data_IF_925987568301
#
_entry.id   IF_925987568301
#
_cell.length_a   1.000
_cell.length_b   1.000
_cell.length_c   1.000
_cell.angle_alpha   90.00
_cell.angle_beta   90.00
_cell.angle_gamma   90.00
#
_symmetry.space_group_name_H-M   'P 1'
#
loop_
_entity.id
_entity.type
_entity.pdbx_description
1 polymer ?
#
# COMPACT_ATOMS: atom_id res chain seq x y z
N UNK A 1 3.71 -13.51 7.00
CA UNK A 1 4.09 -12.59 6.49
C UNK A 1 4.04 -11.73 7.59
N UNK A 2 4.90 -10.88 7.60
CA UNK A 2 4.60 -9.77 8.62
C UNK A 2 3.69 -8.82 8.10
N UNK A 3 2.74 -8.00 8.81
CA UNK A 3 2.34 -6.85 8.03
C UNK A 3 2.95 -6.02 8.50
N UNK A 4 3.37 -5.09 7.87
CA UNK A 4 4.53 -3.88 7.97
C UNK A 4 3.55 -2.96 8.29
N UNK A 5 2.22 -2.58 8.05
CA UNK A 5 1.52 -1.55 8.02
C UNK A 5 1.75 0.30 7.91
N UNK A 6 2.72 0.12 6.62
CA UNK A 6 3.42 1.17 5.65
C UNK A 6 2.81 2.20 5.53
N UNK A 7 1.16 2.11 5.11
CA UNK A 7 0.65 2.77 4.31
C UNK A 7 -0.80 3.69 5.20
N UNK A 8 -0.83 2.49 5.92
CA UNK A 8 -2.28 2.65 6.71
C UNK A 8 -3.46 2.91 6.15
N UNK A 9 -3.61 2.34 4.37
CA UNK A 9 -4.96 2.23 3.75
C UNK A 9 -5.10 1.27 3.86
N UNK A 10 -6.35 0.86 4.38
CA UNK A 10 -6.87 -0.65 5.21
C UNK A 10 -7.83 -1.21 4.07
N UNK A 11 -7.79 -2.71 3.53
CA UNK A 11 -9.07 -2.83 3.13
C UNK A 11 -9.48 -4.23 3.63
N UNK A 12 -10.69 -4.97 3.42
CA UNK A 12 -11.15 -6.10 3.97
C UNK A 12 -11.28 -7.35 3.17
N UNK A 13 -10.27 -8.26 3.29
CA UNK A 13 -9.73 -8.78 2.52
C UNK A 13 -10.41 -10.71 2.96
N UNK A 14 -10.30 -11.71 2.69
CA UNK A 14 -10.68 -12.93 2.88
C UNK A 14 -9.93 -14.03 2.62
N UNK A 15 -8.73 -13.84 4.01
CA UNK A 15 -7.82 -14.88 4.08
C UNK A 15 -7.98 -16.32 4.72
N UNK A 16 -7.83 -17.69 4.86
CA UNK A 16 -8.25 -18.47 5.27
C UNK A 16 -9.70 -18.54 5.87
N UNK A 17 -10.58 -18.47 5.62
CA UNK A 17 -11.75 -18.30 5.58
C UNK A 17 -12.11 -17.10 6.48
N UNK A 18 -11.39 -16.25 7.06
CA UNK A 18 -11.73 -14.99 7.95
C UNK A 18 -11.18 -13.50 7.38
N UNK A 19 -12.11 -12.83 7.27
CA UNK A 19 -12.03 -11.22 6.73
C UNK A 19 -11.41 -10.82 7.88
N UNK A 20 -10.50 -10.09 7.52
CA UNK A 20 -9.39 -9.38 7.99
C UNK A 20 -8.93 -8.11 7.18
N UNK A 21 -8.41 -7.18 8.15
CA UNK A 21 -8.46 -5.82 7.93
C UNK A 21 -6.53 -5.89 7.34
N UNK A 22 -6.45 -5.52 5.69
CA UNK A 22 -5.12 -5.48 5.56
C UNK A 22 -4.55 -4.64 4.90
N UNK A 23 -3.46 -3.33 5.20
CA UNK A 23 -2.68 -2.24 4.71
C UNK A 23 -2.56 -3.06 2.84
N UNK A 24 -2.29 -1.65 2.84
CA UNK A 24 -2.38 -1.97 1.16
C UNK A 24 -1.42 -2.58 0.82
N UNK A 25 0.03 -1.95 1.28
CA UNK A 25 1.27 -2.84 1.28
C UNK A 25 1.58 -4.00 1.36
N UNK A 26 0.59 -4.26 2.63
CA UNK A 26 0.61 -5.94 2.56
C UNK A 26 -0.43 -7.26 2.05
N UNK A 27 -1.18 -6.52 1.18
CA UNK A 27 -1.62 -7.23 0.42
C UNK A 27 -0.71 -8.22 -0.84
N UNK A 28 -1.78 -9.30 -1.49
CA UNK A 28 -1.32 -9.85 -2.42
C UNK A 28 -1.22 -9.13 -3.41
N UNK A 29 -0.54 -9.09 -4.77
CA UNK A 29 -0.93 -8.79 -6.11
C UNK A 29 -2.65 -9.01 -6.68
N UNK A 30 -2.71 -10.59 -6.40
CA UNK A 30 -3.81 -10.96 -6.61
C UNK A 30 -5.24 -10.05 -5.85
N UNK A 31 -5.04 -10.06 -4.69
CA UNK A 31 -6.15 -9.31 -3.95
C UNK A 31 -6.38 -7.45 -4.36
N UNK A 32 -4.89 -7.51 -4.89
CA UNK A 32 -5.05 -5.72 -5.09
C UNK A 32 -5.65 -5.65 -6.51
N UNK A 33 -5.40 -6.56 -7.50
CA UNK A 33 -6.27 -6.81 -8.72
C UNK A 33 -7.43 -6.90 -8.56
N UNK A 34 -8.11 -7.47 -7.74
CA UNK A 34 -9.57 -7.63 -7.29
C UNK A 34 -10.07 -6.37 -6.50
N UNK A 35 -8.89 -5.34 -5.97
CA UNK A 35 -9.78 -4.02 -5.67
C UNK A 35 -9.08 -3.47 -7.02
N UNK A 36 -8.45 -3.32 -7.77
CA UNK A 36 -7.99 -2.38 -8.69
C UNK A 36 -9.16 -2.26 -9.74
N UNK A 37 -9.85 -3.63 -10.03
CA UNK A 37 -11.16 -4.08 -10.90
C UNK A 37 -12.18 -3.17 -10.91
N UNK A 38 -12.35 -3.00 -9.35
CA UNK A 38 -13.69 -2.27 -9.19
C UNK A 38 -13.73 -0.77 -8.65
N UNK A 39 -12.43 -0.18 -8.87
CA UNK A 39 -12.28 1.62 -8.77
C UNK A 39 -11.63 1.98 -9.90
N UNK A 40 -12.83 3.06 -9.86
CA UNK A 40 -11.84 4.28 -11.25
C UNK A 40 -10.53 4.95 -10.85
N UNK A 41 -10.15 5.88 -11.96
CA UNK A 41 -9.15 6.06 -12.20
C UNK A 41 -8.82 7.31 -10.68
N UNK A 42 -9.77 8.14 -10.42
CA UNK A 42 -9.26 9.09 -9.44
C UNK A 42 -8.91 8.64 -8.31
N UNK A 43 -9.64 6.98 -7.81
CA UNK A 43 -9.39 6.08 -7.02
C UNK A 43 -8.16 6.02 -6.77
N UNK A 44 -7.68 5.54 -7.89
CA UNK A 44 -5.93 5.01 -8.05
C UNK A 44 -5.19 6.07 -7.96
N UNK A 45 -5.39 7.40 -8.34
CA UNK A 45 -4.91 9.28 -7.75
C UNK A 45 -4.44 8.90 -6.66
N UNK A 46 -5.56 9.16 -6.11
CA UNK A 46 -5.67 9.34 -4.00
C UNK A 46 -4.57 8.21 -3.80
N UNK A 47 -4.72 7.00 -4.12
CA UNK A 47 -3.72 5.95 -3.06
C UNK A 47 -2.49 6.05 -3.83
N UNK A 48 -2.06 6.67 -5.24
CA UNK A 48 -0.63 6.82 -5.13
C UNK A 48 -0.13 7.98 -4.94
N UNK A 49 -0.59 9.27 -4.86
CA UNK A 49 -0.36 10.41 -3.75
C UNK A 49 -0.31 9.69 -2.58
N UNK A 50 -0.73 9.21 -1.70
CA UNK A 50 -0.67 8.86 -0.39
C UNK A 50 0.77 7.92 -0.12
N UNK A 51 0.66 7.47 -1.63
CA UNK A 51 2.14 6.48 -1.33
C UNK A 51 2.73 6.70 -1.55
N UNK A 52 2.72 7.73 -2.21
CA UNK A 52 3.98 8.84 -2.30
C UNK A 52 4.75 9.36 -1.21
N UNK A 53 3.43 9.82 -0.32
CA UNK A 53 3.60 10.62 1.15
C UNK A 53 4.18 9.37 1.80
N UNK A 54 3.68 8.72 2.39
CA UNK A 54 4.01 7.39 3.40
C UNK A 54 5.94 7.11 2.74
N UNK A 55 6.49 7.07 1.37
CA UNK A 55 7.91 6.69 0.88
C UNK A 55 8.90 7.72 1.06
N UNK A 56 8.28 9.12 0.99
CA UNK A 56 8.71 10.40 1.79
C UNK A 56 8.72 10.25 3.23
N UNK A 57 8.08 10.22 4.05
CA UNK A 57 7.88 10.11 5.11
C UNK A 57 8.71 9.10 5.57
N UNK A 58 8.89 8.20 5.21
CA UNK A 58 9.95 6.82 5.55
C UNK A 58 11.50 7.20 5.13
N UNK A 59 11.45 8.09 3.82
CA UNK A 59 12.96 8.70 3.63
C UNK A 59 13.56 9.71 4.47
N UNK A 60 12.37 10.53 4.90
CA UNK A 60 13.18 11.09 5.61
C UNK A 60 13.49 11.07 7.39
N UNK A 61 12.80 9.85 7.78
CA UNK A 61 12.70 9.22 8.81
C UNK A 61 13.93 8.51 9.17
N UNK A 62 14.54 7.87 8.16
CA UNK A 62 15.34 6.79 8.47
C UNK A 62 16.91 7.60 7.64
N UNK A 63 16.99 8.62 6.78
CA UNK A 63 17.69 9.30 6.05
C UNK A 63 17.70 8.15 4.88
N UNK A 64 17.12 8.00 4.22
CA UNK A 64 16.82 6.72 3.37
C UNK A 64 16.94 7.35 1.79
N UNK A 65 17.90 7.24 1.00
CA UNK A 65 18.07 8.06 -0.34
C UNK A 65 18.31 6.88 -1.45
N UNK A 66 18.08 6.72 -2.79
CA UNK A 66 18.25 6.18 -3.86
C UNK A 66 19.31 5.97 -4.05
N UNK A 67 19.99 5.53 -4.54
CA UNK A 67 21.57 4.81 -4.86
C UNK A 67 21.59 5.45 -5.86
N UNK A 68 21.12 6.63 -6.82
CA UNK A 68 21.44 6.89 -8.24
C UNK A 68 20.96 8.31 -8.19
N UNK A 69 21.61 9.35 -7.03
CA UNK A 69 21.55 10.86 -7.30
C UNK A 69 23.20 11.48 -7.14
N UNK A 70 23.73 10.91 -7.87
CA UNK A 70 24.92 11.71 -8.56
C UNK A 70 24.35 13.01 -8.89
#
# INVERSE_FOLDING_TARGET
>A
MINRDLDGIYFRVKRDDRWQNICFSDMTDEEIDTIIGERGSDWWKAVALHLKECINKIGEEFDIRSLDSE
#
